data_IF_513312352784
#
_entry.id   IF_513312352784
#
_cell.length_a   1.000
_cell.length_b   1.000
_cell.length_c   1.000
_cell.angle_alpha   90.00
_cell.angle_beta   90.00
_cell.angle_gamma   90.00
#
_symmetry.space_group_name_H-M   'P 1'
#
loop_
_entity.id
_entity.type
_entity.pdbx_description
1 polymer ?
#
# COMPACT_ATOMS: atom_id res chain seq x y z
N UNK A 1 73.24 -42.19 -25.01
CA UNK A 1 73.81 -43.53 -24.78
C UNK A 1 73.22 -44.14 -23.96
N UNK A 2 73.60 -45.23 -23.31
CA UNK A 2 72.57 -46.23 -24.40
C UNK A 2 71.08 -46.75 -23.41
N UNK A 3 70.67 -46.96 -24.41
CA UNK A 3 70.04 -48.43 -24.77
C UNK A 3 69.17 -49.34 -23.66
N UNK A 4 68.22 -49.57 -23.55
CA UNK A 4 67.71 -51.16 -24.79
C UNK A 4 67.22 -52.04 -24.10
N UNK A 5 65.68 -52.38 -24.39
CA UNK A 5 65.11 -53.95 -24.94
C UNK A 5 64.37 -53.99 -23.83
N UNK A 6 62.64 -54.22 -24.52
CA UNK A 6 62.16 -55.28 -24.96
C UNK A 6 61.92 -56.57 -23.80
N UNK A 7 60.26 -56.58 -24.29
CA UNK A 7 59.63 -57.61 -24.38
C UNK A 7 58.36 -57.74 -23.27
N UNK A 8 57.10 -57.96 -23.92
CA UNK A 8 56.41 -58.76 -24.88
C UNK A 8 55.70 -59.60 -23.67
N UNK A 9 54.45 -59.77 -23.28
CA UNK A 9 53.58 -60.83 -22.98
C UNK A 9 52.01 -60.54 -23.40
N UNK A 10 51.66 -61.29 -24.42
CA UNK A 10 50.34 -61.16 -24.53
C UNK A 10 49.46 -62.07 -23.42
N UNK A 11 48.16 -61.55 -22.57
CA UNK A 11 47.16 -62.07 -21.99
C UNK A 11 46.35 -61.79 -22.77
N UNK A 12 45.16 -62.39 -22.65
CA UNK A 12 43.87 -62.43 -23.19
C UNK A 12 43.10 -62.42 -22.28
N UNK A 13 41.92 -61.99 -21.66
CA UNK A 13 41.04 -61.40 -20.17
C UNK A 13 40.02 -60.66 -20.58
N UNK A 14 38.52 -61.76 -21.14
CA UNK A 14 37.33 -61.53 -20.59
C UNK A 14 36.90 -60.11 -20.59
N UNK A 15 35.96 -59.79 -21.45
CA UNK A 15 35.23 -58.46 -21.27
C UNK A 15 33.87 -58.90 -20.67
N UNK A 16 33.96 -58.24 -19.27
CA UNK A 16 32.45 -58.10 -18.50
C UNK A 16 32.13 -56.76 -18.82
N UNK A 17 30.64 -57.16 -19.30
CA UNK A 17 29.40 -56.33 -20.04
C UNK A 17 28.69 -56.23 -18.20
N UNK A 18 29.32 -55.06 -17.94
CA UNK A 18 28.56 -54.49 -17.11
C UNK A 18 26.98 -53.38 -17.11
N UNK A 19 25.82 -53.96 -17.50
CA UNK A 19 25.32 -53.18 -17.41
C UNK A 19 24.63 -52.35 -16.75
N UNK A 20 24.87 -50.74 -16.51
CA UNK A 20 24.92 -49.82 -15.97
C UNK A 20 23.44 -49.35 -15.95
N UNK A 21 22.22 -49.82 -14.69
CA UNK A 21 20.94 -49.13 -14.93
C UNK A 21 21.11 -47.74 -14.75
N UNK A 22 20.53 -47.14 -15.66
CA UNK A 22 20.36 -45.75 -15.59
C UNK A 22 19.50 -45.39 -14.76
N UNK A 23 19.32 -44.85 -13.81
CA UNK A 23 17.90 -44.89 -13.25
C UNK A 23 17.53 -43.01 -13.98
N UNK A 24 16.39 -42.96 -14.64
CA UNK A 24 16.24 -41.74 -14.90
C UNK A 24 15.88 -40.61 -13.74
N UNK A 25 16.42 -39.71 -13.40
CA UNK A 25 15.76 -38.58 -12.48
C UNK A 25 14.82 -38.24 -12.80
N UNK A 26 13.64 -38.62 -11.85
CA UNK A 26 11.93 -37.16 -11.90
C UNK A 26 12.30 -36.13 -12.71
N UNK A 27 12.37 -35.76 -13.87
CA UNK A 27 12.73 -34.73 -14.27
C UNK A 27 10.83 -33.76 -13.10
N UNK A 28 11.29 -32.71 -12.95
CA UNK A 28 10.39 -32.37 -12.06
C UNK A 28 9.49 -31.90 -12.83
N UNK A 29 8.10 -32.10 -13.24
CA UNK A 29 7.22 -31.65 -13.58
C UNK A 29 7.00 -30.56 -13.51
N UNK A 30 7.06 -28.92 -13.54
CA UNK A 30 6.88 -27.98 -13.79
C UNK A 30 5.16 -27.73 -13.97
N UNK A 31 4.18 -28.85 -13.18
CA UNK A 31 2.67 -28.15 -13.37
C UNK A 31 2.37 -26.63 -13.56
N UNK A 32 2.14 -26.28 -14.95
CA UNK A 32 1.42 -25.11 -15.04
C UNK A 32 0.34 -24.55 -13.93
N UNK A 33 0.29 -24.70 -12.84
CA UNK A 33 -0.61 -24.24 -11.62
C UNK A 33 -1.67 -22.95 -12.02
N UNK A 34 -2.92 -23.48 -12.70
CA UNK A 34 -4.46 -22.81 -12.74
C UNK A 34 -4.25 -21.99 -11.47
N UNK A 35 -4.42 -21.06 -11.76
CA UNK A 35 -4.79 -19.47 -10.78
C UNK A 35 -4.84 -20.61 -9.03
N UNK A 36 -3.85 -20.34 -8.28
CA UNK A 36 -3.58 -21.35 -7.36
C UNK A 36 -4.48 -20.97 -6.50
N UNK A 37 -5.46 -21.88 -5.50
CA UNK A 37 -5.85 -22.31 -4.16
C UNK A 37 -5.54 -21.80 -2.84
N UNK A 38 -4.79 -20.47 -3.03
CA UNK A 38 -3.96 -20.11 -1.99
C UNK A 38 -5.09 -18.98 -1.01
N UNK A 39 -5.41 -19.69 0.17
CA UNK A 39 -6.21 -18.61 0.81
C UNK A 39 -5.53 -17.13 1.09
N UNK A 40 -3.94 -17.35 1.11
CA UNK A 40 -3.27 -16.59 2.32
C UNK A 40 -1.30 -17.23 1.46
N UNK A 41 -0.97 -15.41 1.52
CA UNK A 41 0.59 -16.04 0.87
C UNK A 41 1.32 -14.63 2.07
N UNK A 42 2.93 -14.87 2.40
CA UNK A 42 3.24 -14.10 3.02
C UNK A 42 4.49 -13.39 2.18
N UNK A 43 3.94 -11.87 1.76
CA UNK A 43 4.61 -10.83 0.87
C UNK A 43 5.82 -10.57 1.32
N UNK A 44 5.93 -9.62 2.21
CA UNK A 44 7.54 -9.41 2.93
C UNK A 44 7.56 -10.01 4.64
N UNK A 45 8.71 -10.69 4.30
CA UNK A 45 9.47 -10.94 5.97
C UNK A 45 10.11 -10.08 6.85
N UNK A 46 10.00 -9.47 7.98
CA UNK A 46 10.74 -9.03 8.61
C UNK A 46 12.42 -9.47 8.69
N UNK A 47 13.19 -9.00 8.79
CA UNK A 47 14.53 -9.80 8.73
C UNK A 47 15.28 -10.16 7.64
N UNK A 48 14.56 -10.05 6.35
CA UNK A 48 14.80 -10.36 5.18
C UNK A 48 15.35 -9.03 4.25
N UNK A 49 16.25 -10.15 2.94
CA UNK A 49 16.37 -8.88 1.85
C UNK A 49 16.56 -7.99 2.25
N UNK A 50 17.68 -7.94 3.32
CA UNK A 50 18.53 -6.36 3.46
C UNK A 50 17.43 -5.42 4.32
N UNK A 51 16.50 -5.85 4.78
CA UNK A 51 15.85 -4.88 5.63
C UNK A 51 15.18 -5.75 7.05
N UNK A 52 15.96 -4.89 8.52
CA UNK A 52 15.04 -5.15 9.33
C UNK A 52 13.50 -5.45 9.76
N UNK A 53 12.81 -4.11 8.82
CA UNK A 53 11.26 -4.10 9.46
C UNK A 53 10.99 -4.04 8.05
N UNK A 54 9.60 -4.26 6.98
CA UNK A 54 8.88 -4.05 6.28
C UNK A 54 7.43 -3.05 6.86
N UNK A 55 6.96 -2.32 6.16
CA UNK A 55 5.57 -1.42 6.83
C UNK A 55 5.19 -1.00 5.77
N UNK A 56 4.02 -0.12 6.28
CA UNK A 56 3.32 0.72 5.20
C UNK A 56 2.88 0.06 4.03
N UNK A 57 1.64 -1.28 3.85
CA UNK A 57 1.40 -1.94 2.62
C UNK A 57 0.75 -1.01 2.06
N UNK A 58 1.14 -0.81 0.69
CA UNK A 58 -0.10 -0.31 -0.29
C UNK A 58 0.04 -1.78 -1.76
N UNK A 59 -1.43 -2.16 -2.19
CA UNK A 59 -1.49 -2.91 -3.22
C UNK A 59 -2.77 -2.32 -4.45
N UNK A 60 -1.83 -3.23 -5.67
CA UNK A 60 -3.01 -2.16 -6.79
C UNK A 60 -2.98 -3.53 -7.99
N UNK A 61 -4.02 -3.59 -8.44
CA UNK A 61 -3.80 -4.42 -9.94
C UNK A 61 -3.58 -3.30 -11.06
N UNK A 62 -2.93 -4.10 -12.01
CA UNK A 62 -2.59 -3.80 -13.28
C UNK A 62 -3.58 -5.05 -14.02
N UNK A 63 -4.07 -4.16 -15.22
CA UNK A 63 -4.39 -4.94 -16.69
C UNK A 63 -2.91 -5.10 -17.69
N UNK A 64 -2.53 -5.87 -17.73
CA UNK A 64 -1.46 -6.24 -18.92
C UNK A 64 -1.27 -5.49 -20.03
N UNK A 65 -2.08 -4.58 -19.75
CA UNK A 65 -2.20 -3.62 -21.13
C UNK A 65 -3.49 -4.15 -22.71
N UNK A 66 -4.12 -5.20 -22.54
CA UNK A 66 -4.62 -6.01 -23.29
C UNK A 66 -6.22 -5.37 -22.86
N UNK A 67 -6.69 -4.26 -23.59
CA UNK A 67 -8.29 -3.61 -23.70
C UNK A 67 -8.97 -4.43 -24.15
N UNK A 68 -9.77 -5.28 -22.90
CA UNK A 68 -11.35 -5.53 -22.85
C UNK A 68 -10.86 -7.53 -22.83
N UNK A 69 -9.99 -7.73 -21.54
CA UNK A 69 -9.87 -9.27 -21.03
C UNK A 69 -10.60 -9.22 -19.76
N UNK A 70 -11.46 -9.35 -19.76
CA UNK A 70 -12.50 -8.78 -18.29
C UNK A 70 -12.31 -10.38 -17.22
N UNK A 71 -11.74 -10.98 -17.66
CA UNK A 71 -11.38 -12.73 -16.80
C UNK A 71 -9.82 -13.15 -17.12
N UNK A 72 -9.20 -12.28 -17.15
CA UNK A 72 -7.56 -12.61 -17.26
C UNK A 72 -7.21 -11.64 -15.43
N UNK A 73 -6.83 -12.48 -14.30
CA UNK A 73 -6.47 -11.54 -13.44
C UNK A 73 -5.26 -10.79 -13.53
N UNK A 74 -5.66 -9.69 -13.29
CA UNK A 74 -4.80 -8.53 -13.48
C UNK A 74 -3.20 -8.86 -12.71
N UNK A 75 -2.27 -8.33 -12.77
CA UNK A 75 -0.84 -8.28 -12.19
C UNK A 75 -1.07 -7.50 -10.78
N UNK A 76 -0.94 -8.37 -9.33
CA UNK A 76 -0.58 -7.76 -8.89
C UNK A 76 0.50 -6.91 -7.72
N UNK A 77 0.37 -5.81 -7.90
CA UNK A 77 2.08 -5.20 -7.30
C UNK A 77 1.38 -4.67 -5.74
N UNK A 78 2.49 -5.28 -5.03
CA UNK A 78 2.16 -4.85 -3.52
C UNK A 78 3.50 -4.00 -3.66
N UNK A 79 3.66 -3.05 -2.47
CA UNK A 79 4.87 -2.02 -2.04
C UNK A 79 4.61 -2.46 -0.50
N UNK A 80 5.87 -1.88 -0.09
CA UNK A 80 6.13 -1.65 1.35
C UNK A 80 7.23 -0.22 1.35
N UNK A 81 7.65 0.10 3.47
CA UNK A 81 8.53 0.95 3.43
C UNK A 81 9.03 -0.54 3.50
N UNK A 82 10.26 -0.53 2.85
CA UNK A 82 11.77 -1.19 3.73
C UNK A 82 11.92 -0.77 4.53
N UNK A 83 12.61 -0.95 5.91
CA UNK A 83 13.20 0.23 7.41
C UNK A 83 14.36 -0.72 7.30
N UNK A 84 16.02 -0.59 7.01
CA UNK A 84 17.19 -1.27 6.86
C UNK A 84 17.52 -1.80 8.85
N UNK A 85 17.80 -0.21 8.87
CA UNK A 85 18.15 -0.55 10.39
C UNK A 85 17.18 -0.94 11.91
N UNK A 86 16.40 -0.03 11.57
CA UNK A 86 15.17 -0.01 12.94
C UNK A 86 13.82 -0.11 12.39
N UNK A 87 13.01 -0.62 13.52
CA UNK A 87 11.56 -0.44 13.07
C UNK A 87 11.24 1.19 12.89
N UNK A 88 11.81 2.34 13.28
CA UNK A 88 11.43 3.40 13.42
C UNK A 88 11.11 4.09 12.16
N UNK A 89 10.35 4.91 12.11
CA UNK A 89 9.78 5.61 10.58
C UNK A 89 10.63 6.76 10.30
N UNK A 90 11.74 6.64 10.71
CA UNK A 90 12.84 7.60 10.31
C UNK A 90 14.20 7.28 9.83
N UNK A 91 14.95 7.26 9.53
CA UNK A 91 16.03 6.79 8.87
C UNK A 91 16.26 5.88 7.45
N UNK A 92 17.13 5.32 7.56
CA UNK A 92 17.37 4.83 6.13
C UNK A 92 16.15 3.68 5.96
N UNK A 93 15.49 4.51 5.10
CA UNK A 93 13.86 3.62 4.76
C UNK A 93 13.85 3.73 3.26
N UNK A 94 13.93 2.95 2.43
CA UNK A 94 13.42 2.47 0.51
C UNK A 94 11.79 2.19 0.54
N UNK A 95 11.66 2.81 -0.40
CA UNK A 95 10.18 1.94 -1.08
C UNK A 95 10.24 1.02 -2.07
N UNK A 96 10.02 -0.35 -1.47
CA UNK A 96 10.10 -1.91 -2.35
C UNK A 96 8.92 -2.63 -2.68
N UNK A 97 8.74 -3.27 -3.89
CA UNK A 97 7.92 -3.94 -4.36
C UNK A 97 7.87 -5.33 -4.82
N UNK A 98 6.94 -5.90 -4.76
CA UNK A 98 7.14 -7.47 -5.33
C UNK A 98 5.30 -7.66 -6.21
N UNK A 99 6.07 -8.39 -7.23
CA UNK A 99 4.69 -8.58 -8.26
C UNK A 99 4.08 -10.32 -7.98
N UNK A 100 2.77 -10.22 -8.26
CA UNK A 100 2.09 -11.44 -8.51
C UNK A 100 1.46 -11.52 -9.45
N UNK A 101 1.19 -13.01 -10.06
CA UNK A 101 0.65 -13.14 -11.83
C UNK A 101 -0.43 -13.99 -11.50
N UNK A 102 -0.85 -14.72 -10.42
CA UNK A 102 -1.60 -15.45 -9.90
C UNK A 102 -2.72 -15.35 -8.65
N UNK A 103 -2.89 -14.19 -8.56
CA UNK A 103 -3.84 -13.43 -7.79
C UNK A 103 -3.65 -12.96 -6.42
N UNK A 104 -2.10 -13.78 -6.21
CA UNK A 104 -1.42 -13.14 -4.95
C UNK A 104 -0.94 -14.55 -4.15
N UNK A 105 -1.13 -15.79 -4.84
CA UNK A 105 -0.62 -17.07 -4.19
C UNK A 105 1.33 -16.87 -4.21
N UNK A 106 1.88 -16.26 -5.41
CA UNK A 106 3.15 -16.43 -5.49
C UNK A 106 3.78 -14.84 -5.49
N UNK A 107 5.45 -14.65 -5.19
CA UNK A 107 5.38 -13.49 -5.58
C UNK A 107 6.91 -13.55 -5.84
N UNK A 108 7.12 -12.47 -7.02
CA UNK A 108 8.20 -12.14 -7.57
C UNK A 108 9.36 -11.76 -6.48
N UNK A 109 10.74 -11.70 -6.78
CA UNK A 109 11.60 -11.59 -5.89
C UNK A 109 11.48 -10.22 -5.22
N UNK A 110 12.38 -9.65 -4.30
CA UNK A 110 11.92 -8.16 -3.82
C UNK A 110 12.65 -7.36 -4.81
N UNK A 111 11.77 -5.74 -5.02
CA UNK A 111 12.85 -4.97 -5.98
C UNK A 111 12.87 -3.29 -5.26
N UNK A 112 14.00 -2.96 -5.31
CA UNK A 112 14.03 -1.35 -4.94
C UNK A 112 13.45 -0.44 -5.99
N UNK A 113 12.21 0.56 -5.22
CA UNK A 113 11.66 1.32 -6.72
C UNK A 113 12.15 2.68 -5.93
N UNK A 114 11.85 3.10 -4.84
CA UNK A 114 12.79 4.20 -4.52
C UNK A 114 13.39 4.12 -3.02
N UNK A 115 14.31 5.05 -3.23
CA UNK A 115 16.04 4.68 -2.37
C UNK A 115 16.45 6.38 -1.95
N UNK A 116 16.80 6.84 -0.79
CA UNK A 116 17.22 7.99 -0.79
C UNK A 116 18.05 8.06 -0.24
N UNK A 117 19.19 7.05 -0.25
CA UNK A 117 20.54 6.51 0.83
C UNK A 117 19.77 6.36 1.85
N UNK A 118 20.96 7.21 3.32
CA UNK A 118 20.75 7.24 4.25
C UNK A 118 19.05 7.74 4.93
N UNK A 119 18.40 8.36 3.92
CA UNK A 119 17.75 9.19 4.52
C UNK A 119 16.21 8.70 4.44
N UNK A 120 15.10 9.10 4.47
CA UNK A 120 13.82 8.27 4.38
C UNK A 120 12.78 8.88 3.29
N UNK A 121 12.67 7.39 2.47
CA UNK A 121 11.58 7.84 1.52
C UNK A 121 10.32 6.49 1.78
N UNK A 122 9.38 6.88 1.93
CA UNK A 122 7.86 6.53 2.43
C UNK A 122 6.58 6.48 1.93
N UNK A 123 5.69 6.12 2.78
CA UNK A 123 4.37 6.17 2.74
C UNK A 123 3.97 6.14 1.04
N UNK A 124 4.39 5.08 0.49
CA UNK A 124 3.85 4.17 -0.89
C UNK A 124 2.29 4.69 -1.42
N UNK A 125 2.00 5.80 -1.89
CA UNK A 125 0.66 5.42 -2.90
C UNK A 125 0.49 5.10 -4.44
N UNK A 126 0.11 4.02 -4.69
CA UNK A 126 0.39 3.82 -6.02
C UNK A 126 -0.99 3.81 -6.88
N UNK A 127 -1.06 4.41 -7.73
CA UNK A 127 -2.25 4.62 -8.39
C UNK A 127 -2.34 4.24 -10.31
N UNK A 128 -3.24 3.22 -10.61
CA UNK A 128 -3.07 2.89 -11.79
C UNK A 128 -3.59 4.03 -12.50
N UNK A 129 -3.61 4.33 -13.92
CA UNK A 129 -3.97 5.27 -14.45
C UNK A 129 -4.94 4.66 -15.80
N UNK A 130 -6.22 5.12 -15.65
CA UNK A 130 -7.17 3.99 -16.61
C UNK A 130 -6.29 4.28 -18.03
N UNK A 131 -6.99 3.50 -18.84
CA UNK A 131 -6.84 3.65 -20.30
C UNK A 131 -5.60 3.19 -20.66
N UNK A 132 -4.23 3.71 -19.48
CA UNK A 132 -3.20 3.47 -20.13
C UNK A 132 -2.43 2.30 -19.51
N UNK A 133 -2.86 1.50 -18.35
CA UNK A 133 -2.56 0.68 -17.59
C UNK A 133 -0.82 1.10 -16.82
N UNK A 134 -0.53 2.81 -16.96
CA UNK A 134 0.67 3.56 -16.61
C UNK A 134 -0.03 3.41 -14.90
N UNK A 135 1.50 3.06 -13.91
CA UNK A 135 1.34 3.33 -13.07
C UNK A 135 2.22 4.37 -12.25
N UNK A 136 1.28 5.45 -11.52
CA UNK A 136 1.57 6.40 -10.71
C UNK A 136 1.94 6.27 -9.62
N UNK A 137 3.24 6.38 -8.97
CA UNK A 137 3.59 6.31 -7.08
C UNK A 137 4.08 7.52 -6.69
N UNK A 138 3.36 7.99 -5.82
CA UNK A 138 3.53 8.91 -5.13
C UNK A 138 4.31 8.69 -3.56
N UNK A 139 5.65 9.06 -2.78
CA UNK A 139 6.17 8.85 -2.20
C UNK A 139 6.86 10.31 -1.18
N UNK A 140 6.79 10.01 -0.02
CA UNK A 140 7.21 11.45 1.05
C UNK A 140 8.47 10.67 1.24
N UNK A 141 9.44 11.95 1.50
CA UNK A 141 10.81 11.35 1.55
C UNK A 141 11.05 13.09 2.91
N UNK A 142 12.21 12.86 3.77
CA UNK A 142 12.78 13.55 4.74
C UNK A 142 14.15 13.01 5.35
N UNK A 143 14.88 14.00 5.64
CA UNK A 143 16.40 13.55 5.91
C UNK A 143 16.51 12.35 7.33
N UNK A 144 16.86 11.68 7.18
CA UNK A 144 16.66 10.68 8.30
C UNK A 144 16.99 11.55 9.64
N UNK A 145 17.65 12.40 10.28
CA UNK A 145 17.85 13.22 11.31
C UNK A 145 16.43 13.97 11.50
N UNK A 146 15.43 14.08 11.03
CA UNK A 146 14.31 14.70 11.41
C UNK A 146 12.64 13.74 11.31
N UNK A 147 13.13 13.27 12.52
CA UNK A 147 11.86 12.76 13.32
C UNK A 147 10.55 13.41 12.99
N UNK A 148 9.57 12.89 12.87
CA UNK A 148 7.99 13.21 13.21
C UNK A 148 7.84 14.37 14.19
N UNK A 149 8.39 14.06 15.61
CA UNK A 149 7.99 15.23 16.27
C UNK A 149 9.01 16.75 16.33
N UNK A 150 10.09 16.57 15.90
CA UNK A 150 11.23 17.65 15.15
C UNK A 150 10.20 18.36 14.26
N UNK A 151 9.83 17.50 13.17
CA UNK A 151 9.12 18.38 11.92
C UNK A 151 7.89 18.71 12.81
N UNK A 152 6.89 18.40 13.10
CA UNK A 152 5.84 19.11 14.28
C UNK A 152 6.06 20.38 14.75
N UNK A 153 7.32 20.16 15.51
CA UNK A 153 8.01 21.40 16.19
C UNK A 153 8.60 22.51 15.29
N UNK A 154 9.11 22.09 14.17
CA UNK A 154 9.58 22.72 13.09
C UNK A 154 10.97 23.19 13.17
N UNK A 155 11.24 22.00 14.12
CA UNK A 155 12.80 22.12 15.21
C UNK A 155 13.83 21.36 14.20
N UNK A 156 13.84 21.87 12.85
CA UNK A 156 14.42 21.46 11.65
C UNK A 156 14.94 22.16 10.26
N UNK A 157 16.16 21.99 9.86
CA UNK A 157 16.10 22.69 8.37
C UNK A 157 14.86 22.56 7.67
N UNK A 158 14.57 23.60 6.82
CA UNK A 158 13.50 23.71 6.16
C UNK A 158 13.78 21.94 5.04
N UNK A 159 14.55 22.00 4.52
CA UNK A 159 15.43 20.99 3.17
C UNK A 159 15.91 20.35 4.02
N UNK A 160 15.62 19.54 5.11
CA UNK A 160 15.71 18.33 6.25
C UNK A 160 13.90 17.71 6.22
N UNK A 161 12.80 18.44 5.99
CA UNK A 161 11.69 18.42 6.48
C UNK A 161 11.17 17.32 5.41
N UNK A 162 9.56 17.38 5.49
CA UNK A 162 8.32 16.22 4.12
C UNK A 162 8.49 16.66 3.21
N UNK A 163 8.78 16.39 2.21
CA UNK A 163 9.11 16.48 0.80
C UNK A 163 8.13 15.61 -0.28
N UNK A 164 7.58 15.76 -0.79
CA UNK A 164 6.63 14.95 -2.11
C UNK A 164 7.39 14.86 -3.52
N UNK A 165 7.14 12.98 -3.66
CA UNK A 165 7.77 12.60 -5.15
C UNK A 165 6.87 11.89 -5.82
N UNK A 166 6.82 11.99 -7.19
CA UNK A 166 5.79 11.38 -7.51
C UNK A 166 7.35 10.47 -8.32
N UNK A 167 7.13 9.10 -9.03
CA UNK A 167 7.70 8.32 -10.22
C UNK A 167 6.55 7.51 -10.81
N UNK A 168 6.48 7.10 -12.09
CA UNK A 168 5.88 6.38 -13.10
C UNK A 168 6.41 4.62 -13.50
N UNK A 169 5.52 4.34 -13.75
CA UNK A 169 6.06 2.86 -14.27
C UNK A 169 5.31 2.50 -15.76
N UNK A 170 5.56 2.57 -16.63
CA UNK A 170 4.89 1.96 -18.09
C UNK A 170 5.39 0.49 -18.32
N UNK A 171 5.40 -0.45 -17.53
CA UNK A 171 6.19 -1.80 -17.39
C UNK A 171 5.58 -2.35 -16.67
N UNK A 172 4.81 -2.14 -15.63
CA UNK A 172 3.73 -2.93 -15.16
C UNK A 172 4.44 -3.41 -13.86
N UNK A 173 5.40 -2.14 -13.18
CA UNK A 173 6.07 -1.97 -11.95
C UNK A 173 7.23 -2.61 -12.39
N UNK A 174 8.15 -2.91 -13.46
CA UNK A 174 9.22 -3.53 -13.39
C UNK A 174 10.54 -3.01 -13.27
N UNK A 175 9.89 -1.40 -14.11
CA UNK A 175 11.47 -0.14 -14.01
C UNK A 175 10.55 0.61 -13.78
N UNK A 176 11.06 1.78 -12.92
CA UNK A 176 10.48 3.22 -12.53
C UNK A 176 11.14 4.07 -13.24
N UNK A 177 10.34 5.44 -13.52
CA UNK A 177 11.23 6.56 -13.64
C UNK A 177 12.20 6.76 -12.60
N UNK A 178 13.18 8.13 -12.98
CA UNK A 178 13.33 8.86 -11.77
C UNK A 178 12.42 9.29 -11.00
N UNK A 179 12.72 9.99 -9.56
CA UNK A 179 12.00 10.36 -8.29
C UNK A 179 11.84 11.88 -9.23
N UNK A 180 10.91 12.48 -9.51
CA UNK A 180 10.25 13.89 -9.35
C UNK A 180 9.94 14.76 -8.02
N UNK A 181 10.50 15.78 -7.60
CA UNK A 181 9.96 16.10 -6.42
C UNK A 181 8.92 17.31 -7.14
N UNK A 182 7.78 17.19 -6.26
CA UNK A 182 6.73 18.21 -6.56
C UNK A 182 6.14 18.54 -5.39
N UNK A 183 6.96 19.04 -4.45
CA UNK A 183 6.31 19.81 -3.03
C UNK A 183 5.89 21.08 -3.35
N UNK A 184 6.33 21.71 -4.19
CA UNK A 184 5.56 23.09 -4.31
C UNK A 184 4.27 23.03 -5.00
N UNK A 185 3.86 21.90 -5.44
CA UNK A 185 2.29 21.78 -6.43
C UNK A 185 1.58 20.71 -4.76
N UNK A 186 2.29 20.16 -4.12
CA UNK A 186 1.24 19.54 -3.37
C UNK A 186 1.79 19.76 -1.40
N UNK A 187 2.11 20.88 -1.16
CA UNK A 187 2.50 21.30 0.15
C UNK A 187 2.07 22.61 0.37
N UNK A 188 1.29 23.22 1.39
CA UNK A 188 1.40 24.35 1.60
C UNK A 188 2.34 25.45 2.29
N UNK A 189 3.05 25.71 2.48
CA UNK A 189 4.56 26.86 2.70
C UNK A 189 4.49 26.52 4.70
N UNK A 190 3.07 26.83 5.19
CA UNK A 190 2.81 26.51 6.57
C UNK A 190 3.09 25.46 7.24
N UNK A 191 2.60 24.60 6.06
CA UNK A 191 2.51 23.27 6.56
C UNK A 191 3.96 22.17 6.86
N UNK A 192 3.68 21.42 8.34
CA UNK A 192 5.44 21.05 8.97
C UNK A 192 5.09 19.88 8.30
N UNK A 193 4.34 18.54 9.38
CA UNK A 193 4.25 16.91 8.62
C UNK A 193 3.71 16.84 7.23
N UNK A 194 3.85 15.98 6.76
CA UNK A 194 3.00 15.61 5.25
C UNK A 194 3.12 13.78 5.31
N UNK A 195 2.19 13.49 4.80
CA UNK A 195 1.66 12.31 4.77
C UNK A 195 1.24 11.83 3.29
N UNK A 196 1.68 11.14 2.28
CA UNK A 196 0.59 10.43 1.10
C UNK A 196 0.01 9.53 1.92
N UNK A 197 -1.66 8.88 1.47
CA UNK A 197 -2.30 7.69 2.28
C UNK A 197 -2.17 7.46 3.94
N UNK A 198 -1.35 6.48 3.89
CA UNK A 198 -0.76 5.47 2.75
C UNK A 198 -1.84 4.44 2.23
N UNK A 199 -1.65 3.47 1.58
CA UNK A 199 -2.17 2.20 0.93
C UNK A 199 -2.80 2.96 -0.74
N UNK A 200 -3.54 2.44 -1.34
CA UNK A 200 -3.54 3.64 -2.81
C UNK A 200 -4.40 4.54 -3.28
N UNK A 201 -3.98 4.85 -4.31
CA UNK A 201 -4.61 5.77 -4.71
C UNK A 201 -5.87 5.79 -5.81
N UNK A 202 -6.95 6.99 -5.90
CA UNK A 202 -7.76 6.24 -6.92
C UNK A 202 -7.95 6.90 -7.99
N UNK A 203 -8.70 6.64 -9.19
CA UNK A 203 -8.63 6.66 -10.20
C UNK A 203 -10.05 7.21 -10.24
N UNK A 204 -10.41 7.96 -10.91
CA UNK A 204 -11.96 8.37 -11.36
C UNK A 204 -12.29 7.49 -12.53
N UNK A 205 -13.16 6.84 -11.95
CA UNK A 205 -13.82 6.15 -13.24
C UNK A 205 -15.25 6.38 -13.78
N UNK A 206 -16.12 7.27 -13.13
CA UNK A 206 -17.26 7.62 -13.48
C UNK A 206 -17.51 9.44 -12.86
N UNK A 207 -18.56 9.84 -13.46
CA UNK A 207 -19.13 11.32 -13.06
C UNK A 207 -18.01 12.30 -14.21
N UNK A 208 -18.12 13.36 -13.84
CA UNK A 208 -17.69 14.70 -14.73
C UNK A 208 -16.39 14.58 -14.60
N UNK A 209 -15.47 13.81 -13.94
CA UNK A 209 -13.87 13.66 -13.60
C UNK A 209 -13.48 12.34 -13.66
N UNK A 210 -14.30 11.78 -14.26
CA UNK A 210 -13.57 11.22 -14.78
C UNK A 210 -12.06 10.71 -15.74
N UNK A 211 -10.85 9.91 -15.03
CA UNK A 211 -9.50 9.54 -15.48
C UNK A 211 -9.00 10.72 -14.42
N UNK A 212 -9.80 11.36 -13.41
CA UNK A 212 -8.46 12.64 -12.54
C UNK A 212 -8.42 11.35 -11.39
N UNK A 213 -6.93 11.52 -10.97
CA UNK A 213 -6.15 10.91 -10.16
C UNK A 213 -6.22 11.73 -8.39
N UNK A 214 -7.09 11.02 -7.72
CA UNK A 214 -7.20 11.68 -6.38
C UNK A 214 -6.20 10.58 -5.35
N UNK A 215 -5.24 11.37 -4.70
CA UNK A 215 -4.59 10.36 -3.48
C UNK A 215 -4.83 11.66 -2.16
N UNK A 216 -5.35 10.92 -1.19
CA UNK A 216 -6.10 11.49 -0.09
C UNK A 216 -4.24 11.20 0.51
N UNK A 217 -4.53 12.28 1.57
CA UNK A 217 -3.17 13.16 2.30
C UNK A 217 -3.57 13.44 3.76
N UNK A 218 -2.43 13.85 4.31
CA UNK A 218 -2.58 14.35 5.76
C UNK A 218 -1.35 15.46 5.73
N UNK A 219 -2.07 16.66 6.93
CA UNK A 219 -0.64 17.31 7.01
C UNK A 219 -0.55 17.79 8.54
N UNK A 220 0.25 18.88 8.96
CA UNK A 220 -0.45 19.52 10.12
C UNK A 220 0.26 20.95 10.06
N UNK A 221 -0.39 21.73 10.32
CA UNK A 221 0.09 23.33 10.61
C UNK A 221 1.11 23.91 12.04
N UNK A 222 1.91 24.91 11.78
CA UNK A 222 2.17 25.63 12.89
C UNK A 222 1.12 25.79 13.70
N UNK A 223 1.53 26.12 15.31
CA UNK A 223 0.25 27.04 15.81
C UNK A 223 0.40 28.07 15.80
N UNK A 224 -0.11 28.75 15.84
CA UNK A 224 -0.55 30.55 15.90
C UNK A 224 0.57 30.82 16.29
N UNK A 225 0.67 32.37 16.08
CA UNK A 225 2.14 32.91 17.05
C UNK A 225 1.60 33.26 18.06
N UNK A 226 2.49 32.86 19.04
CA UNK A 226 2.33 33.63 20.43
C UNK A 226 1.39 32.57 21.16
N UNK A 227 0.63 31.06 20.55
CA UNK A 227 0.49 30.16 21.20
C UNK A 227 1.85 29.64 22.23
N UNK A 228 1.15 29.18 23.59
CA UNK A 228 1.89 27.82 24.42
C UNK A 228 1.89 26.61 23.67
N UNK A 229 1.09 26.38 22.60
CA UNK A 229 2.02 25.06 21.48
C UNK A 229 2.48 25.07 21.08
N UNK A 230 3.17 23.87 21.00
CA UNK A 230 4.65 23.79 20.11
C UNK A 230 4.65 22.62 18.98
N UNK A 231 3.46 22.44 18.61
CA UNK A 231 2.97 21.83 17.02
C UNK A 231 2.55 20.52 17.53
N UNK A 232 3.11 19.79 18.51
CA UNK A 232 2.80 17.99 18.23
C UNK A 232 1.26 17.91 19.12
N UNK A 233 0.56 18.53 19.31
CA UNK A 233 -0.49 18.97 19.73
C UNK A 233 -1.90 18.17 18.25
N UNK A 234 -2.16 16.92 19.13
CA UNK A 234 -3.11 16.14 17.82
C UNK A 234 -4.20 17.59 16.56
N UNK A 235 -5.03 18.68 17.14
CA UNK A 235 -5.61 19.44 16.59
C UNK A 235 -5.33 20.54 15.56
N UNK A 236 -3.60 20.04 15.50
CA UNK A 236 -3.19 20.72 14.02
C UNK A 236 -2.61 19.91 12.86
N UNK A 237 -3.54 18.28 13.27
CA UNK A 237 -3.07 17.62 12.13
C UNK A 237 -4.63 18.04 10.91
N UNK A 238 -4.48 18.05 9.46
CA UNK A 238 -5.63 17.83 8.75
C UNK A 238 -5.33 17.11 7.59
N UNK A 239 -6.43 16.81 6.72
CA UNK A 239 -6.32 16.23 5.75
C UNK A 239 -6.43 16.86 4.55
N UNK A 240 -5.99 16.60 3.22
CA UNK A 240 -6.23 16.89 1.97
C UNK A 240 -6.26 15.82 1.04
N UNK A 241 -6.79 16.78 -0.30
CA UNK A 241 -6.49 15.47 -1.17
C UNK A 241 -5.50 16.22 -2.15
N UNK A 242 -4.72 15.36 -2.89
CA UNK A 242 -3.80 15.52 -4.20
C UNK A 242 -4.84 15.02 -5.37
N UNK A 243 -5.00 16.02 -6.45
CA UNK A 243 -5.32 15.62 -7.96
C UNK A 243 -4.31 15.77 -8.37
N UNK A 244 -4.59 15.26 -9.96
CA UNK A 244 -4.22 15.26 -11.30
C UNK A 244 -5.17 14.81 -11.99
N UNK A 245 -5.12 15.67 -13.05
CA UNK A 245 -6.11 15.54 -14.26
C UNK A 245 -5.29 15.19 -15.78
N UNK A 246 -4.21 15.00 -15.76
CA UNK A 246 -3.25 14.65 -16.92
C UNK A 246 -2.49 13.28 -16.70
N UNK A 247 -2.72 12.19 -16.06
CA UNK A 247 -2.36 11.06 -15.72
C UNK A 247 -0.94 11.32 -14.59
N UNK A 248 -1.19 12.07 -14.23
CA UNK A 248 0.36 11.96 -12.47
C UNK A 248 1.27 12.91 -13.24
N UNK A 249 1.03 13.87 -14.48
CA UNK A 249 2.19 14.73 -14.71
C UNK A 249 2.31 16.01 -13.93
N UNK A 250 1.20 16.40 -13.30
CA UNK A 250 0.72 17.79 -12.87
C UNK A 250 -0.15 17.97 -11.37
N UNK A 251 0.37 18.05 -10.76
CA UNK A 251 -0.40 17.97 -9.57
C UNK A 251 -0.69 19.18 -8.53
N UNK A 252 -2.27 18.98 -7.99
CA UNK A 252 -2.63 20.77 -7.08
C UNK A 252 -3.21 19.95 -6.12
N UNK A 253 -3.40 20.82 -5.00
CA UNK A 253 -4.34 20.52 -3.77
C UNK A 253 -5.45 20.56 -4.51
N UNK A 254 -6.60 19.41 -3.72
CA UNK A 254 -7.81 19.38 -3.53
C UNK A 254 -8.37 20.17 -2.48
N UNK A 255 -9.25 19.49 -2.13
CA UNK A 255 -9.96 20.02 -0.60
C UNK A 255 -8.88 19.74 0.70
N UNK A 256 -8.75 20.75 1.34
CA UNK A 256 -7.80 20.91 2.36
C UNK A 256 -8.93 20.89 3.99
N UNK A 257 -9.05 19.49 5.00
CA UNK A 257 -9.48 20.39 5.95
C UNK A 257 -8.92 21.29 7.27
N UNK A 258 -9.77 21.79 7.12
CA UNK A 258 -9.12 23.54 8.01
C UNK A 258 -9.84 23.59 9.62
N UNK A 259 -10.42 22.52 9.77
CA UNK A 259 -10.92 22.75 11.41
C UNK A 259 -10.14 22.00 12.27
N UNK A 260 -9.55 22.80 12.97
CA UNK A 260 -8.34 22.93 14.54
C UNK A 260 -9.12 22.70 15.48
N UNK A 261 -10.56 22.29 15.34
CA UNK A 261 -11.61 22.62 17.11
C UNK A 261 -11.09 21.50 17.66
N UNK A 262 -10.35 20.49 16.91
CA UNK A 262 -9.96 19.43 17.74
C UNK A 262 -10.92 18.30 18.46
N UNK A 263 -11.99 18.24 17.49
CA UNK A 263 -13.39 16.73 17.16
C UNK A 263 -12.95 15.93 16.27
N UNK A 264 -12.15 15.98 15.20
CA UNK A 264 -11.71 15.64 14.27
C UNK A 264 -9.86 15.93 14.19
N UNK A 265 -9.36 15.22 14.57
CA UNK A 265 -7.74 15.40 13.96
C UNK A 265 -7.49 14.60 12.94
N UNK A 266 -8.09 14.82 11.02
CA UNK A 266 -8.08 14.37 10.43
C UNK A 266 -6.18 13.60 9.77
N UNK A 267 -5.97 12.40 10.07
CA UNK A 267 -4.53 11.87 10.08
C UNK A 267 -4.51 10.94 8.57
N UNK A 268 -4.26 9.85 8.66
CA UNK A 268 -3.96 8.83 7.47
C UNK A 268 -5.41 8.25 6.84
N UNK A 269 -5.54 8.85 5.28
CA UNK A 269 -6.86 8.73 5.09
C UNK A 269 -6.69 7.66 3.34
N UNK A 270 -7.87 7.29 3.96
CA UNK A 270 -8.25 6.11 2.29
C UNK A 270 -9.27 6.54 1.71
N UNK A 271 -9.48 6.75 0.18
CA UNK A 271 -10.42 6.98 -0.61
C UNK A 271 -11.24 5.74 -1.60
N UNK A 272 -12.85 5.88 -1.95
CA UNK A 272 -13.11 4.94 -2.92
C UNK A 272 -14.03 5.99 -3.82
N UNK A 273 -14.29 5.70 -4.79
CA UNK A 273 -15.29 6.18 -5.83
C UNK A 273 -16.52 5.31 -5.74
N UNK A 274 -17.78 5.71 -4.94
CA UNK A 274 -18.78 5.24 -4.86
C UNK A 274 -19.69 5.91 -6.05
N UNK A 275 -20.46 4.79 -6.89
CA UNK A 275 -21.40 4.18 -7.51
C UNK A 275 -22.40 5.87 -8.35
N UNK A 276 -22.82 6.27 -7.75
CA UNK A 276 -23.17 7.53 -7.76
C UNK A 276 -22.10 9.01 -8.14
N UNK A 277 -21.13 8.27 -7.82
CA UNK A 277 -19.70 9.11 -8.29
C UNK A 277 -19.24 10.11 -7.70
N UNK A 278 -19.97 10.33 -6.24
CA UNK A 278 -19.05 11.00 -4.93
C UNK A 278 -18.21 10.02 -4.72
N UNK A 279 -16.82 10.45 -4.19
CA UNK A 279 -15.54 9.92 -3.44
C UNK A 279 -15.68 10.39 -1.90
N UNK A 280 -15.97 9.14 -1.14
CA UNK A 280 -15.84 8.67 0.02
C UNK A 280 -14.49 8.84 0.62
N UNK A 281 -14.38 9.53 1.69
CA UNK A 281 -12.49 9.32 2.41
C UNK A 281 -13.27 9.12 4.09
N UNK A 282 -12.28 8.31 4.08
CA UNK A 282 -12.29 7.78 5.17
C UNK A 282 -10.79 7.75 6.04
N UNK A 283 -10.60 8.86 7.42
CA UNK A 283 -9.27 8.65 8.09
C UNK A 283 -9.48 8.26 9.59
N UNK A 284 -7.84 8.45 9.57
CA UNK A 284 -8.17 7.77 11.38
C UNK A 284 -8.23 9.81 11.92
N UNK A 285 -8.66 9.33 12.81
CA UNK A 285 -8.74 10.58 14.10
C UNK A 285 -7.54 10.20 14.92
N UNK A 286 -6.53 11.08 15.01
CA UNK A 286 -5.87 11.29 15.51
C UNK A 286 -6.18 11.87 16.96
N UNK A 287 -6.03 11.23 18.22
CA UNK A 287 -6.72 11.41 19.25
C UNK A 287 -7.81 12.54 18.94
N UNK A 288 -8.66 13.02 18.43
CA UNK A 288 -10.20 13.82 18.58
C UNK A 288 -10.87 13.66 19.70
N UNK A 289 -11.78 14.28 20.11
CA UNK A 289 -12.79 14.56 21.02
C UNK A 289 -13.83 13.91 20.22
N UNK A 290 -14.15 13.18 20.05
CA UNK A 290 -15.15 12.09 19.25
C UNK A 290 -14.86 10.66 20.02
N UNK A 291 -15.99 10.07 19.90
CA UNK A 291 -16.07 8.75 20.66
C UNK A 291 -15.61 7.92 19.67
N UNK A 292 -14.91 7.61 18.43
CA UNK A 292 -14.87 6.90 17.92
C UNK A 292 -13.27 7.60 17.35
N UNK A 293 -12.49 6.33 16.68
CA UNK A 293 -11.36 6.70 15.64
C UNK A 293 -11.05 6.57 14.59
N UNK A 294 -12.41 6.90 13.81
CA UNK A 294 -12.55 6.85 12.79
C UNK A 294 -13.11 7.79 12.33
N UNK A 295 -13.44 8.83 10.72
CA UNK A 295 -13.79 9.77 10.32
C UNK A 295 -14.23 9.89 8.86
N UNK A 296 -15.29 9.81 8.42
CA UNK A 296 -15.56 10.26 6.74
C UNK A 296 -16.20 11.67 6.54
N UNK A 297 -15.56 11.67 4.87
CA UNK A 297 -16.13 12.64 4.61
C UNK A 297 -16.53 12.17 3.16
N UNK A 298 -17.70 13.20 2.72
CA UNK A 298 -17.63 12.85 1.09
C UNK A 298 -17.53 13.73 0.28
N UNK A 299 -16.80 14.12 -1.16
CA UNK A 299 -17.08 15.05 -2.31
C UNK A 299 -17.66 14.25 -3.60
N UNK A 300 -18.93 15.53 -3.86
CA UNK A 300 -19.29 15.45 -4.72
C UNK A 300 -18.75 16.13 -6.38
N UNK A 301 -17.13 16.73 -5.98
CA UNK A 301 -16.34 17.37 -7.09
C UNK A 301 -15.40 16.42 -7.10
N UNK A 302 -15.09 16.13 -7.20
CA UNK A 302 -14.15 14.21 -7.79
C UNK A 302 -13.02 14.80 -6.45
N UNK A 303 -13.05 15.21 -5.50
CA UNK A 303 -12.21 15.53 -4.09
C UNK A 303 -11.54 17.18 -4.27
N UNK A 304 -12.27 17.86 -4.87
CA UNK A 304 -11.96 19.26 -5.08
C UNK A 304 -12.49 19.89 -3.87
N UNK A 305 -13.50 19.54 -3.34
CA UNK A 305 -13.78 20.26 -1.55
C UNK A 305 -15.11 19.46 -1.33
N UNK A 306 -15.02 19.42 0.40
CA UNK A 306 -16.00 18.47 0.83
C UNK A 306 -17.00 18.70 0.57
N UNK A 307 -18.44 17.78 1.08
CA UNK A 307 -19.87 18.07 0.75
C UNK A 307 -20.04 19.08 2.27
N UNK A 308 -19.06 18.23 3.11
CA UNK A 308 -19.20 18.22 4.96
C UNK A 308 -17.95 18.31 5.61
N UNK A 309 -17.73 18.67 6.49
CA UNK A 309 -16.56 18.31 7.51
C UNK A 309 -16.99 16.89 7.56
N UNK A 310 -15.17 16.41 8.04
CA UNK A 310 -15.55 15.00 8.66
C UNK A 310 -16.44 14.58 9.47
N UNK A 311 -16.82 13.61 9.89
CA UNK A 311 -18.16 13.40 10.64
C UNK A 311 -17.89 12.18 11.03
N UNK A 312 -18.18 11.88 12.65
CA UNK A 312 -17.79 10.33 13.16
C UNK A 312 -17.94 9.12 12.33
N UNK A 313 -17.59 8.25 11.71
CA UNK A 313 -17.57 6.88 11.88
C UNK A 313 -18.09 5.50 12.81
N UNK A 314 -19.45 5.69 13.29
CA UNK A 314 -19.46 5.25 15.06
C UNK A 314 -19.92 3.68 14.61
N UNK A 315 -19.73 3.01 13.29
CA UNK A 315 -20.14 1.64 13.45
C UNK A 315 -18.92 1.19 13.23
N UNK A 316 -17.87 1.74 13.04
CA UNK A 316 -16.07 0.96 13.33
C UNK A 316 -15.60 0.96 14.09
N UNK A 317 -15.48 0.22 14.94
CA UNK A 317 -14.55 0.38 15.98
C UNK A 317 -12.81 -0.22 15.52
N UNK A 318 -11.98 0.47 16.03
CA UNK A 318 -10.72 0.06 15.79
C UNK A 318 -10.17 1.17 16.97
N UNK A 319 -8.59 0.92 17.09
CA UNK A 319 -7.54 1.51 17.50
C UNK A 319 -7.80 2.71 16.65
N UNK A 320 -6.46 3.66 17.40
CA UNK A 320 -6.31 5.09 16.69
C UNK A 320 -5.49 4.85 15.47
N UNK A 321 -5.43 3.76 13.97
CA UNK A 321 -4.39 3.54 13.22
C UNK A 321 -5.26 3.63 12.04
N UNK A 322 -4.31 3.55 10.74
CA UNK A 322 -4.62 3.72 9.46
C UNK A 322 -5.85 2.84 9.07
N UNK A 323 -6.80 2.45 7.80
CA UNK A 323 -7.15 1.06 7.15
C UNK A 323 -7.75 1.84 6.09
N UNK A 324 -7.61 0.74 4.98
CA UNK A 324 -8.17 0.83 3.80
C UNK A 324 -9.91 0.67 3.03
N UNK A 325 -10.27 1.62 2.53
CA UNK A 325 -11.63 1.37 1.99
C UNK A 325 -11.28 0.88 0.33
N UNK A 326 -12.28 0.51 0.20
CA UNK A 326 -12.42 -0.21 -1.67
C UNK A 326 -13.54 -0.62 -1.90
N UNK A 327 -14.81 0.37 -2.90
CA UNK A 327 -15.43 0.20 -3.97
C UNK A 327 -15.30 -1.09 -4.39
N UNK A 328 -16.29 -2.59 -4.78
CA UNK A 328 -16.58 -3.21 -5.30
C UNK A 328 -17.13 -3.74 -6.41
N UNK A 329 -17.12 -4.39 -7.40
CA UNK A 329 -17.71 -4.67 -8.13
C UNK A 329 -17.47 -5.87 -8.27
N UNK A 330 -19.11 -6.40 -8.78
CA UNK A 330 -19.37 -7.96 -8.60
C UNK A 330 -20.36 -7.93 -9.51
N UNK A 331 -19.81 -8.98 -11.00
CA UNK A 331 -20.46 -9.06 -12.27
C UNK A 331 -21.25 -8.52 -12.54
N UNK A 332 -20.60 -7.17 -12.85
CA UNK A 332 -19.87 -5.94 -13.57
C UNK A 332 -21.53 -5.38 -12.79
N UNK A 333 -21.77 -5.21 -11.95
CA UNK A 333 -22.65 -4.70 -10.72
C UNK A 333 -21.90 -3.80 -9.67
N UNK A 334 -22.62 -2.82 -8.90
CA UNK A 334 -21.89 -2.32 -7.95
C UNK A 334 -21.53 -3.56 -6.92
N UNK A 335 -20.54 -3.63 -6.18
CA UNK A 335 -20.48 -4.31 -5.31
C UNK A 335 -20.24 -3.65 -3.46
N UNK A 336 -20.67 -4.17 -2.45
CA UNK A 336 -20.45 -3.71 -1.17
C UNK A 336 -19.19 -2.90 -1.28
N UNK A 337 -19.03 -1.54 -0.37
CA UNK A 337 -18.01 -0.75 -0.21
C UNK A 337 -17.72 -1.20 0.92
N UNK A 338 -16.35 -1.59 0.99
CA UNK A 338 -15.54 -2.36 1.89
C UNK A 338 -14.27 -1.16 2.60
N UNK A 339 -14.29 -1.85 4.12
CA UNK A 339 -13.51 -0.97 4.86
C UNK A 339 -12.19 -2.26 5.80
N UNK A 340 -11.10 -2.29 5.42
CA UNK A 340 -10.37 -2.84 6.82
C UNK A 340 -9.58 -2.13 7.36
N UNK A 341 -9.67 -2.85 8.99
CA UNK A 341 -9.27 -1.99 9.79
C UNK A 341 -8.71 -3.36 11.11
N UNK A 342 -7.64 -2.94 12.01
CA UNK A 342 -7.72 -4.02 13.07
C UNK A 342 -9.49 -3.68 14.25
N UNK A 343 -9.51 -4.27 14.77
CA UNK A 343 -11.10 -4.26 15.25
C UNK A 343 -11.27 -4.28 16.98
N UNK A 344 -10.16 -4.38 17.57
CA UNK A 344 -9.52 -4.02 19.22
C UNK A 344 -9.83 -2.61 19.33
N UNK A 345 -10.30 -1.96 20.40
CA UNK A 345 -10.51 -0.63 20.26
C UNK A 345 -8.94 -0.18 20.92
N UNK A 346 -8.19 -1.05 21.48
CA UNK A 346 -7.29 -0.56 22.68
C UNK A 346 -5.75 -1.26 21.96
N UNK A 347 -5.72 -2.77 20.87
CA UNK A 347 -4.65 -2.79 20.79
C UNK A 347 -4.58 -3.23 18.42
N UNK A 348 -3.34 -2.70 18.37
CA UNK A 348 -3.46 -3.05 17.08
C UNK A 348 -3.91 -4.83 16.51
N UNK A 349 -4.45 -5.32 16.61
CA UNK A 349 -5.20 -7.08 16.49
C UNK A 349 -6.38 -6.78 15.74
N UNK A 350 -7.07 -7.97 15.27
CA UNK A 350 -8.31 -8.81 15.26
C UNK A 350 -8.39 -7.74 13.54
N UNK A 351 -7.41 -8.15 12.80
CA UNK A 351 -7.61 -7.53 11.17
C UNK A 351 -9.04 -8.15 10.88
N UNK A 352 -10.17 -6.88 10.43
CA UNK A 352 -11.51 -7.09 10.01
C UNK A 352 -11.50 -6.56 8.59
N UNK A 353 -12.24 -6.88 8.04
CA UNK A 353 -12.88 -6.23 6.48
C UNK A 353 -14.71 -6.40 6.81
N UNK A 354 -15.09 -4.94 6.83
CA UNK A 354 -16.15 -4.56 7.08
C UNK A 354 -16.52 -4.17 5.50
N UNK A 355 -18.10 -4.34 5.00
CA UNK A 355 -18.77 -3.97 3.96
C UNK A 355 -19.99 -3.04 4.48
N UNK A 356 -19.94 -2.25 3.43
CA UNK A 356 -21.44 -1.10 3.50
C UNK A 356 -22.27 -1.21 2.03
N UNK A 357 -23.18 -1.25 2.43
CA UNK A 357 -24.46 -1.42 1.38
C UNK A 357 -25.29 0.08 0.30
N UNK A 358 -24.41 1.10 1.65
CA UNK A 358 -25.58 2.06 1.40
C UNK A 358 -24.17 3.71 1.72
N UNK A 359 -23.03 3.15 0.91
CA UNK A 359 -21.84 4.13 0.74
C UNK A 359 -20.85 4.30 1.92
N UNK A 360 -21.47 3.82 2.67
CA UNK A 360 -20.61 4.12 4.05
C UNK A 360 -21.23 4.75 4.98
N UNK A 361 -22.40 4.43 5.02
CA UNK A 361 -23.21 5.30 6.16
C UNK A 361 -23.56 4.32 7.47
N UNK A 362 -23.21 3.23 7.02
CA UNK A 362 -23.20 2.01 7.67
C UNK A 362 -22.45 1.07 7.81
N UNK A 363 -22.25 0.56 8.80
CA UNK A 363 -21.07 -1.09 8.58
C UNK A 363 -21.27 -2.27 8.94
N UNK A 364 -21.12 -3.57 8.50
CA UNK A 364 -21.38 -4.68 9.31
C UNK A 364 -20.47 -5.06 10.00
N UNK A 365 -20.41 -6.22 11.16
CA UNK A 365 -19.33 -6.37 11.85
C UNK A 365 -18.22 -7.24 11.25
N UNK A 366 -18.35 -6.71 10.04
CA UNK A 366 -17.71 -7.65 9.36
C UNK A 366 -16.35 -8.46 9.50
N UNK A 367 -16.08 -9.38 8.30
CA UNK A 367 -15.07 -10.66 8.26
C UNK A 367 -13.78 -10.43 9.27
N UNK A 368 -13.77 -11.60 10.44
CA UNK A 368 -12.39 -10.92 11.10
C UNK A 368 -11.53 -12.01 10.28
N UNK A 369 -10.60 -11.48 10.13
CA UNK A 369 -9.62 -12.24 9.46
C UNK A 369 -8.36 -12.95 10.17
N UNK A 370 -7.99 -12.47 11.43
CA UNK A 370 -6.66 -12.75 12.94
C UNK A 370 -7.19 -12.69 13.67
N UNK A 371 -7.16 -12.83 14.92
CA UNK A 371 -7.47 -12.36 15.85
C UNK A 371 -5.69 -12.21 16.60
N UNK A 372 -4.73 -12.46 15.91
CA UNK A 372 -3.44 -12.32 16.25
C UNK A 372 -3.33 -10.34 16.04
N UNK A 373 -1.71 -10.16 16.45
CA UNK A 373 -1.20 -8.75 16.01
C UNK A 373 -1.71 -8.42 14.52
N UNK A 374 -2.13 -7.27 14.38
CA UNK A 374 -2.16 -6.73 13.02
C UNK A 374 -2.42 -5.21 13.21
N UNK A 375 -1.97 -4.38 12.16
CA UNK A 375 -1.91 -3.22 11.75
C UNK A 375 -2.37 -2.48 10.70
N UNK A 376 -1.29 -2.06 9.69
CA UNK A 376 -1.82 -1.58 8.50
C UNK A 376 -2.29 -2.43 7.59
N UNK A 377 -3.25 -2.03 6.59
CA UNK A 377 -3.53 -2.77 5.80
C UNK A 377 -3.71 -2.07 3.94
N UNK A 378 -4.10 -2.91 3.24
CA UNK A 378 -4.80 -2.18 1.94
C UNK A 378 -5.38 -2.95 1.22
N UNK A 379 -6.51 -2.48 0.45
CA UNK A 379 -7.52 -3.63 0.05
C UNK A 379 -7.48 -3.18 -2.00
N UNK A 380 -7.55 -4.32 -2.35
CA UNK A 380 -7.89 -4.21 -3.16
C UNK A 380 -8.50 -5.55 -4.15
N UNK A 381 -9.22 -4.91 -5.27
CA UNK A 381 -9.91 -5.71 -6.57
C UNK A 381 -8.69 -6.46 -6.91
N UNK A 382 -9.12 -8.06 -6.87
CA UNK A 382 -8.64 -8.98 -7.47
C UNK A 382 -9.06 -9.38 -8.87
N UNK A 383 -10.35 -9.44 -8.99
CA UNK A 383 -11.32 -9.76 -10.00
C UNK A 383 -12.73 -9.77 -9.50
N UNK A 384 -14.14 -10.04 -10.10
CA UNK A 384 -15.28 -9.40 -10.19
C UNK A 384 -15.64 -10.42 -8.94
N UNK A 385 -15.28 -11.96 -8.88
CA UNK A 385 -15.64 -12.33 -7.31
C UNK A 385 -14.57 -11.98 -6.25
N UNK A 386 -13.94 -11.64 -6.34
CA UNK A 386 -12.65 -12.03 -5.07
C UNK A 386 -12.13 -10.32 -4.79
N UNK A 387 -12.27 -10.14 -4.26
CA UNK A 387 -11.09 -9.31 -3.56
C UNK A 387 -10.05 -9.46 -2.45
N UNK A 388 -8.67 -8.55 -2.34
CA UNK A 388 -7.94 -9.08 -1.71
C UNK A 388 -7.39 -8.16 -0.56
N UNK A 389 -6.38 -8.32 0.60
CA UNK A 389 -6.35 -7.67 1.52
C UNK A 389 -4.73 -7.86 1.75
N UNK A 390 -3.84 -6.81 1.88
CA UNK A 390 -2.29 -6.74 2.10
C UNK A 390 -2.33 -5.89 3.53
N UNK A 391 -1.71 -6.85 4.43
CA UNK A 391 -1.73 -6.38 5.88
C UNK A 391 -0.43 -6.68 6.91
N UNK A 392 -0.35 -5.82 7.52
CA UNK A 392 0.97 -6.15 8.15
C UNK A 392 -0.09 -7.26 9.83
N UNK A 393 0.91 -8.25 9.77
CA UNK A 393 0.47 -9.33 10.98
C UNK A 393 1.84 -10.43 11.68
N UNK A 394 1.48 -10.30 12.65
CA UNK A 394 2.41 -11.62 13.07
C UNK A 394 2.36 -12.47 14.13
N UNK A 395 2.83 -13.17 14.83
CA UNK A 395 2.52 -13.85 15.97
C UNK A 395 2.78 -13.38 17.33
N UNK A 396 3.52 -12.40 17.76
CA UNK A 396 4.33 -11.96 18.66
C UNK A 396 3.60 -10.31 18.31
N UNK A 397 3.79 -9.98 17.98
CA UNK A 397 3.62 -8.57 16.92
C UNK A 397 3.47 -7.78 15.45
N UNK A 398 2.63 -6.96 15.59
CA UNK A 398 1.99 -7.15 14.00
C UNK A 398 3.32 -7.07 12.62
N UNK A 399 4.56 -6.35 13.52
CA UNK A 399 5.31 -5.92 12.33
C UNK A 399 6.46 -7.23 11.88
N UNK A 400 6.00 -8.38 12.02
CA UNK A 400 6.86 -9.91 11.39
C UNK A 400 6.45 -9.91 10.11
N UNK A 401 5.41 -10.07 9.80
CA UNK A 401 5.25 -10.07 8.07
C UNK A 401 4.40 -8.65 7.49
N UNK A 402 4.29 -8.73 5.98
CA UNK A 402 3.33 -8.61 5.66
C UNK A 402 2.38 -9.34 4.18
N UNK A 403 1.04 -9.48 4.91
CA UNK A 403 0.70 -11.06 4.47
C UNK A 403 -0.43 -10.88 3.26
N UNK A 404 -0.64 -11.34 2.37
CA UNK A 404 -1.39 -11.22 1.45
C UNK A 404 -2.68 -12.51 2.14
N UNK A 405 -3.94 -11.52 1.67
CA UNK A 405 -5.20 -12.65 2.32
C UNK A 405 -6.04 -12.26 1.09
N UNK A 406 -6.45 -13.06 -0.30
CA UNK A 406 -8.12 -13.27 -0.65
C UNK A 406 -8.97 -13.37 -0.13
N UNK A 407 -10.08 -12.95 -0.19
CA UNK A 407 -11.74 -12.51 0.14
C UNK A 407 -12.86 -12.66 -0.72
N UNK A 408 -13.10 -14.17 -1.09
CA UNK A 408 -14.46 -14.39 -1.73
C UNK A 408 -15.13 -12.90 -1.32
N UNK A 409 -15.79 -12.62 -2.25
CA UNK A 409 -17.16 -10.75 -1.68
C UNK A 409 -18.25 -11.83 -1.45
N UNK A 410 -18.63 -12.82 -1.74
CA UNK A 410 -19.69 -13.21 -1.10
C UNK A 410 -20.02 -13.81 0.43
N UNK A 411 -18.83 -13.98 0.85
CA UNK A 411 -18.44 -13.93 2.52
C UNK A 411 -18.14 -12.36 2.93
N UNK A 412 -18.56 -11.29 2.17
CA UNK A 412 -18.21 -10.37 3.28
C UNK A 412 -19.28 -9.28 3.00
N UNK A 413 -21.08 -10.10 3.11
CA UNK A 413 -21.90 -9.77 3.09
C UNK A 413 -22.59 -9.87 4.12
#
# INVERSE_FOLDING_TARGET
MPSLFTRGTMLVGLTALLSGCVNPTPAAEHSAGGAGDCESSVVFRSGTGGYHTFRIPAVVTTTDGTPGAPDTPGTLIAFAEGRRNAQADTGDVDVVSRRSTDGGCTWSPLRLVADAGADTVGNPVPVVVPGTGRLVLLTCGNAATAAEKAILRGDHPEAAGRRIYVQHSDTGGRTWSAPTEITDQAKQQDWRWYATGPGHGLALTNGPHTGRLVIPANHSTAPPAGSADNGTEPRYYGGHSLLSDDGGTTWRIGYVDATPDGRVNVNETTAAQLPDGRVYFNARDQHGTIPVTRAHAYSGDGGESLDAPFAPTEDVTAPIIEGSALQTQQDRQTGPLLLSAPADPKARSHMTVRSSDDGGLSWTAGLRLTTRPAAYSDLVQIDQGTAGILYETGHSNPYETITFTRLPLDRLR
#
